data_IF_945930796725
#
_entry.id   IF_945930796725
#
_cell.length_a   1.000
_cell.length_b   1.000
_cell.length_c   1.000
_cell.angle_alpha   90.00
_cell.angle_beta   90.00
_cell.angle_gamma   90.00
#
_symmetry.space_group_name_H-M   'P 1'
#
loop_
_entity.id
_entity.type
_entity.pdbx_description
1 polymer ?
#
# COMPACT_ATOMS: atom_id res chain seq x y z
N UNK A 1 18.76 1.25 -0.54
CA UNK A 1 17.96 0.69 0.34
C UNK A 1 17.78 -0.35 0.16
N UNK A 2 18.29 -1.89 0.57
CA UNK A 2 18.24 -3.25 0.90
C UNK A 2 16.85 -3.23 0.87
N UNK A 3 15.69 -3.70 -0.59
CA UNK A 3 14.09 -3.88 -0.35
C UNK A 3 14.08 -5.65 0.14
N UNK A 4 14.74 -6.04 0.26
CA UNK A 4 14.65 -7.87 0.90
C UNK A 4 14.63 -7.87 1.97
N UNK A 5 14.96 -6.83 3.30
CA UNK A 5 14.64 -7.02 4.50
C UNK A 5 13.59 -6.11 4.77
N UNK A 6 12.78 -5.37 3.81
CA UNK A 6 11.57 -4.27 4.02
C UNK A 6 10.58 -5.07 3.75
N UNK A 7 10.51 -6.21 2.96
CA UNK A 7 9.25 -6.57 1.87
C UNK A 7 9.15 -8.32 2.24
N UNK A 8 8.18 -8.43 2.62
CA UNK A 8 7.81 -9.85 2.16
C UNK A 8 8.07 -10.25 0.75
N UNK A 9 8.70 -11.73 0.21
CA UNK A 9 8.69 -12.28 -1.08
C UNK A 9 7.40 -11.92 -2.29
N UNK A 10 6.16 -12.06 -1.56
CA UNK A 10 4.99 -11.82 -2.52
C UNK A 10 5.19 -10.56 -2.75
N UNK A 11 5.55 -9.86 -2.59
CA UNK A 11 5.46 -8.07 -3.14
C UNK A 11 6.63 -8.03 -4.07
N UNK A 12 7.47 -8.97 -4.17
CA UNK A 12 8.39 -8.89 -5.45
C UNK A 12 7.89 -9.91 -6.44
N UNK A 13 7.05 -10.48 -6.12
CA UNK A 13 6.33 -11.77 -7.39
C UNK A 13 5.26 -10.61 -8.35
N UNK A 14 5.19 -9.94 -7.67
CA UNK A 14 3.58 -8.53 -8.28
C UNK A 14 4.37 -7.13 -8.71
N UNK A 15 4.96 -6.44 -7.90
CA UNK A 15 6.03 -5.20 -7.84
C UNK A 15 7.17 -5.28 -8.31
N UNK A 16 7.51 -4.55 -9.25
CA UNK A 16 9.03 -4.08 -9.58
C UNK A 16 9.61 -3.47 -8.44
N UNK A 17 11.21 -3.63 -8.02
CA UNK A 17 11.81 -2.58 -7.06
C UNK A 17 11.94 -1.46 -7.46
N UNK A 18 11.44 -0.72 -8.21
CA UNK A 18 10.82 1.03 -8.37
C UNK A 18 9.51 1.22 -7.70
N UNK A 19 8.98 -0.13 -7.89
CA UNK A 19 7.32 0.34 -7.57
C UNK A 19 7.54 0.22 -6.18
N UNK A 20 8.29 -0.75 -5.58
CA UNK A 20 8.39 -1.00 -4.37
C UNK A 20 9.08 -0.19 -3.52
N UNK A 21 9.83 0.59 -4.54
CA UNK A 21 10.65 1.77 -3.49
C UNK A 21 9.20 3.40 -3.29
N UNK A 22 8.36 2.87 -4.28
CA UNK A 22 7.16 4.09 -4.31
C UNK A 22 6.32 3.72 -3.13
N UNK A 23 6.06 2.61 -2.74
CA UNK A 23 4.97 1.70 -1.96
C UNK A 23 5.60 1.94 -0.59
N UNK A 24 7.23 2.05 -0.48
CA UNK A 24 7.66 1.84 1.14
C UNK A 24 7.57 3.76 1.11
N UNK A 25 8.09 4.42 0.17
CA UNK A 25 7.94 6.07 0.55
C UNK A 25 7.00 6.74 0.81
N UNK A 26 5.81 5.97 0.26
CA UNK A 26 4.03 6.59 -0.12
C UNK A 26 3.85 6.01 1.42
N UNK A 27 4.29 4.98 1.87
CA UNK A 27 3.57 3.90 3.24
C UNK A 27 3.36 5.06 4.43
N UNK A 28 2.22 5.28 5.07
CA UNK A 28 1.71 5.39 6.11
C UNK A 28 2.58 4.78 7.56
N UNK A 29 2.14 3.45 7.37
CA UNK A 29 2.71 2.76 8.30
C UNK A 29 3.67 1.33 7.54
N UNK A 30 3.90 0.10 7.87
CA UNK A 30 4.81 -0.55 7.34
C UNK A 30 5.21 -1.77 8.40
N UNK A 31 4.97 -2.99 7.63
CA UNK A 31 5.45 -4.21 8.48
C UNK A 31 6.39 -5.19 7.25
N UNK A 32 6.78 -6.09 7.34
CA UNK A 32 7.54 -6.97 6.55
C UNK A 32 6.23 -7.30 5.26
N UNK A 33 5.12 -7.83 5.82
CA UNK A 33 3.85 -8.23 5.11
C UNK A 33 2.77 -7.16 4.95
N UNK A 34 2.77 -6.30 5.98
CA UNK A 34 1.53 -5.16 5.37
C UNK A 34 2.10 -4.05 5.12
N UNK A 35 1.66 -3.08 4.43
CA UNK A 35 1.77 -1.44 3.42
C UNK A 35 0.61 -0.72 3.74
N UNK A 36 0.28 -0.21 4.63
CA UNK A 36 -1.13 0.86 4.67
C UNK A 36 -0.17 2.36 4.13
N UNK A 37 -1.37 2.41 3.13
CA UNK A 37 -1.22 3.97 2.66
C UNK A 37 -2.29 4.71 2.13
N UNK A 38 -1.76 6.23 2.54
CA UNK A 38 -3.20 6.75 2.53
C UNK A 38 -2.63 7.97 1.18
N UNK A 39 -2.99 8.38 0.39
CA UNK A 39 -3.73 9.47 -0.82
C UNK A 39 -4.77 10.32 -0.01
N UNK A 40 -5.03 11.55 -0.79
CA UNK A 40 -5.85 12.41 -0.66
C UNK A 40 -7.62 11.91 -0.71
N UNK A 41 -7.45 10.60 -1.63
CA UNK A 41 -8.81 10.06 -2.39
C UNK A 41 -8.85 8.92 -1.49
N UNK A 42 -7.96 7.72 -1.25
CA UNK A 42 -7.80 6.67 -1.03
C UNK A 42 -7.05 5.99 0.07
N UNK A 43 -7.64 5.35 0.61
CA UNK A 43 -6.88 4.13 1.69
C UNK A 43 -6.33 3.19 0.92
N UNK A 44 -4.96 2.19 1.11
CA UNK A 44 -5.05 1.22 0.24
C UNK A 44 -4.61 0.47 1.64
N UNK A 45 -4.44 -0.98 1.83
CA UNK A 45 -3.56 -2.01 2.67
C UNK A 45 -3.41 -2.91 1.47
N UNK A 46 -1.95 -3.28 1.68
CA UNK A 46 -1.45 -3.96 0.85
C UNK A 46 -0.65 -5.18 1.93
N UNK A 47 -1.31 -6.22 1.79
CA UNK A 47 -0.87 -7.86 2.82
C UNK A 47 -0.74 -9.32 1.74
N UNK A 48 0.50 -9.64 2.75
CA UNK A 48 0.94 -10.91 2.25
C UNK A 48 0.97 -11.69 3.20
N UNK A 49 -0.16 -11.54 3.79
CA UNK A 49 -0.31 -12.18 5.82
C UNK A 49 -1.51 -13.20 4.90
N UNK A 50 -2.55 -12.84 4.13
CA UNK A 50 -3.49 -13.11 3.57
C UNK A 50 -3.63 -14.13 2.64
N UNK A 51 -4.25 -15.54 2.91
CA UNK A 51 -3.82 -16.65 1.79
C UNK A 51 -2.60 -16.34 1.08
N UNK A 52 -2.54 -17.30 0.03
CA UNK A 52 -1.53 -17.47 -0.93
C UNK A 52 -0.59 -16.44 -1.67
N UNK A 53 -1.90 -15.08 -2.05
CA UNK A 53 -1.23 -14.55 -2.91
C UNK A 53 -0.85 -13.33 -2.19
N UNK A 54 -0.51 -11.97 -2.79
CA UNK A 54 -0.06 -10.64 -1.96
C UNK A 54 -1.75 -10.05 -2.60
N UNK A 55 -2.69 -9.47 -1.34
CA UNK A 55 -3.99 -9.12 -1.70
C UNK A 55 -3.62 -7.38 -1.51
N UNK A 56 -4.52 -6.31 -2.35
CA UNK A 56 -3.80 -4.71 -2.21
C UNK A 56 -5.68 -4.83 -1.77
N UNK A 57 -6.40 -4.19 -0.65
CA UNK A 57 -7.44 -3.84 -0.27
C UNK A 57 -7.89 -1.94 -0.69
N UNK A 58 -8.67 -1.62 -1.48
CA UNK A 58 -8.18 -0.63 -1.53
C UNK A 58 -10.10 0.55 -1.23
N UNK A 59 -9.89 1.28 -0.58
CA UNK A 59 -11.30 2.18 -0.12
C UNK A 59 -10.90 3.51 -0.47
N UNK A 60 -12.11 4.17 -0.34
CA UNK A 60 -12.18 5.79 -0.87
C UNK A 60 -12.43 6.58 0.62
N UNK A 61 -11.81 7.32 0.98
CA UNK A 61 -11.43 8.23 2.33
C UNK A 61 -12.93 8.65 2.96
N UNK A 62 -13.68 9.28 1.79
CA UNK A 62 -14.91 10.53 2.11
C UNK A 62 -16.48 9.87 1.69
N UNK A 63 -16.27 8.39 1.21
CA UNK A 63 -17.32 7.73 1.36
C UNK A 63 -17.74 6.89 1.98
N UNK A 64 -18.58 6.06 2.75
CA UNK A 64 -18.93 5.09 3.43
C UNK A 64 -19.38 4.03 2.02
N UNK A 65 -18.26 4.15 1.20
CA UNK A 65 -18.96 2.50 -0.08
C UNK A 65 -17.56 1.78 0.93
N UNK A 66 -18.22 -0.12 0.46
CA UNK A 66 -17.37 -1.03 0.92
C UNK A 66 -16.15 -0.76 -0.02
N UNK A 67 -15.05 -1.00 0.52
CA UNK A 67 -14.30 -1.11 -0.14
C UNK A 67 -13.72 -2.51 -0.82
N UNK A 68 -13.25 -2.11 -1.88
CA UNK A 68 -12.78 -3.19 -3.20
C UNK A 68 -11.64 -4.06 -2.77
N UNK A 69 -11.34 -5.69 -3.44
CA UNK A 69 -9.64 -5.61 -3.76
C UNK A 69 -9.19 -5.66 -5.22
N UNK A 70 -8.59 -5.02 -5.48
CA UNK A 70 -8.14 -4.07 -6.72
C UNK A 70 -6.66 -5.06 -7.04
N UNK A 71 -6.69 -4.82 -8.63
CA UNK A 71 -5.44 -5.23 -8.92
C UNK A 71 -3.87 -4.48 -8.73
N UNK A 72 -3.11 -4.73 -9.31
CA UNK A 72 -1.37 -3.77 -9.40
C UNK A 72 -1.75 -2.38 -10.43
N UNK A 73 -2.43 -2.77 -11.22
CA UNK A 73 -2.77 -1.56 -12.41
C UNK A 73 -3.53 -0.64 -11.90
N UNK A 74 -4.33 -0.93 -11.34
CA UNK A 74 -5.41 -0.50 -10.33
C UNK A 74 -4.78 0.56 -9.43
N UNK A 75 -4.35 -0.47 -8.66
CA UNK A 75 -3.58 0.18 -7.27
C UNK A 75 -2.75 1.34 -7.56
N UNK A 76 -1.97 1.23 -8.46
CA UNK A 76 -0.89 2.10 -9.53
C UNK A 76 -1.27 3.47 -9.95
N UNK A 77 -2.24 3.10 -10.70
CA UNK A 77 -2.87 3.99 -11.22
C UNK A 77 -3.68 5.35 -10.10
N UNK A 78 -4.35 4.70 -9.40
CA UNK A 78 -4.52 5.32 -8.18
C UNK A 78 -4.06 6.08 -7.12
N UNK A 79 -2.79 5.21 -6.65
CA UNK A 79 -1.80 5.93 -5.88
C UNK A 79 -1.37 6.97 -7.02
N UNK A 80 -1.08 6.96 -8.13
CA UNK A 80 -0.41 8.00 -8.51
C UNK A 80 -1.33 9.29 -9.24
N UNK A 81 -2.73 9.15 -8.99
CA UNK A 81 -3.35 9.98 -9.70
C UNK A 81 -3.48 11.09 -8.14
N UNK A 82 -3.53 10.65 -7.24
CA UNK A 82 -3.42 11.73 -6.08
C UNK A 82 -2.04 12.29 -4.98
N UNK A 83 -2.10 13.44 -4.70
CA UNK A 83 -0.98 13.28 -4.10
C UNK A 83 -0.90 12.85 -2.37
N UNK A 84 0.17 12.42 -1.52
CA UNK A 84 -0.05 11.85 -0.24
C UNK A 84 -0.92 12.57 0.54
N UNK A 85 -1.65 12.15 1.44
CA UNK A 85 -2.42 13.02 2.44
C UNK A 85 -1.12 13.26 2.85
N UNK A 86 -1.60 14.92 3.35
CA UNK A 86 -0.89 15.23 4.91
C UNK A 86 -1.33 14.90 6.23
N UNK A 87 -0.64 14.10 6.59
CA UNK A 87 -0.72 13.51 7.64
C UNK A 87 0.06 13.08 8.89
N UNK A 88 0.46 14.11 10.06
CA UNK A 88 1.69 14.15 10.93
C UNK A 88 1.17 12.41 11.55
N UNK A 89 2.79 11.62 11.16
CA UNK A 89 2.88 10.77 11.69
C UNK A 89 2.87 10.93 13.69
N UNK A 90 1.59 10.10 13.87
CA UNK A 90 1.30 9.78 15.11
C UNK A 90 2.33 8.16 16.08
N UNK A 91 3.37 8.53 16.23
CA UNK A 91 3.99 7.21 17.07
C UNK A 91 2.94 6.62 17.89
N UNK A 92 2.45 5.65 17.67
CA UNK A 92 1.86 4.85 19.21
C UNK A 92 2.61 3.96 19.62
N UNK A 93 2.76 4.31 21.27
CA UNK A 93 4.33 3.21 21.80
C UNK A 93 3.35 2.38 22.44
#
# INVERSE_FOLDING_TARGET
MDLKGLFHPKFFEVFSEDELKEIYERAFCATEECYVIFNQKYFFELSADLGDELEIYCDECETYDKGEVIDKDEFLKRLRAYPPRDGKVVEVD
#
